data_IF_867753708728
#
_entry.id   IF_867753708728
#
_cell.length_a   1.000
_cell.length_b   1.000
_cell.length_c   1.000
_cell.angle_alpha   90.00
_cell.angle_beta   90.00
_cell.angle_gamma   90.00
#
_symmetry.space_group_name_H-M   'P 1'
#
loop_
_entity.id
_entity.type
_entity.pdbx_description
1 polymer ?
#
# COMPACT_ATOMS: atom_id res chain seq x y z
N UNK A 1 4.69 18.10 -13.78
CA UNK A 1 5.17 16.58 -13.28
C UNK A 1 3.29 15.91 -13.38
N UNK A 2 4.13 14.38 -13.68
CA UNK A 2 2.92 13.59 -13.88
C UNK A 2 2.66 12.88 -13.11
N UNK A 3 1.59 12.78 -11.96
CA UNK A 3 1.17 12.02 -11.26
C UNK A 3 1.53 10.61 -11.02
N UNK A 4 1.57 9.88 -12.35
CA UNK A 4 2.06 8.62 -12.09
C UNK A 4 3.62 8.10 -12.48
N UNK A 5 4.27 7.24 -12.00
CA UNK A 5 5.44 6.56 -12.32
C UNK A 5 5.44 5.66 -13.23
N UNK A 6 6.64 5.78 -14.10
CA UNK A 6 6.69 4.46 -15.04
C UNK A 6 6.04 3.45 -15.03
N UNK A 7 5.49 2.85 -16.09
CA UNK A 7 4.51 1.78 -15.83
C UNK A 7 5.44 0.57 -15.36
N UNK A 8 6.47 0.30 -15.27
CA UNK A 8 7.68 -0.91 -15.04
C UNK A 8 8.14 -0.70 -14.07
N UNK A 9 8.49 0.94 -13.58
CA UNK A 9 8.66 0.70 -12.08
C UNK A 9 7.36 0.80 -10.97
N UNK A 10 6.53 1.58 -11.52
CA UNK A 10 5.18 0.82 -10.51
C UNK A 10 4.26 -0.68 -10.56
N UNK A 11 4.69 -1.17 -11.80
CA UNK A 11 4.85 -2.72 -11.62
C UNK A 11 5.35 -3.45 -10.86
N UNK A 12 6.30 -3.62 -10.60
CA UNK A 12 8.14 -3.54 -9.93
C UNK A 12 7.38 -3.39 -8.26
N UNK A 13 7.37 -2.06 -8.48
CA UNK A 13 7.10 -2.27 -7.02
C UNK A 13 5.68 -3.06 -5.99
N UNK A 14 4.48 -3.28 -7.04
CA UNK A 14 3.59 -3.57 -6.64
C UNK A 14 3.67 -5.14 -6.21
N UNK A 15 4.44 -5.59 -7.19
CA UNK A 15 5.13 -6.75 -6.67
C UNK A 15 5.72 -7.14 -5.99
N UNK A 16 6.73 -6.46 -5.75
CA UNK A 16 7.42 -6.54 -4.55
C UNK A 16 7.17 -6.34 -3.09
N UNK A 17 6.16 -5.32 -2.69
CA UNK A 17 5.27 -5.10 -1.59
C UNK A 17 4.83 -6.40 -1.62
N UNK A 18 3.83 -7.04 -2.72
CA UNK A 18 2.79 -7.78 -2.23
C UNK A 18 3.08 -9.17 -2.38
N UNK A 19 4.63 -9.57 -2.44
CA UNK A 19 5.15 -10.96 -2.57
C UNK A 19 5.97 -10.69 -1.07
N UNK A 20 6.87 -9.58 -0.76
CA UNK A 20 7.76 -9.61 0.11
C UNK A 20 7.64 -9.15 1.29
N UNK A 21 6.29 -8.27 1.37
CA UNK A 21 5.42 -7.42 2.26
C UNK A 21 4.42 -7.84 2.81
N UNK A 22 3.65 -8.60 2.39
CA UNK A 22 2.39 -9.24 2.50
C UNK A 22 1.72 -9.06 3.90
N UNK A 23 2.47 -9.45 4.47
CA UNK A 23 2.55 -9.14 6.08
C UNK A 23 2.14 -7.96 6.40
N UNK A 24 3.27 -6.95 6.29
CA UNK A 24 3.37 -6.23 6.89
C UNK A 24 2.04 -5.06 6.38
N UNK A 25 1.90 -4.93 4.63
CA UNK A 25 0.91 -4.54 4.22
C UNK A 25 -0.82 -4.96 4.73
N UNK A 26 -1.03 -6.34 5.59
CA UNK A 26 -2.38 -6.54 5.97
C UNK A 26 -1.93 -5.91 7.20
N UNK A 27 -1.04 -5.54 7.55
CA UNK A 27 -1.08 -5.18 9.05
C UNK A 27 -1.31 -3.49 8.47
N UNK A 28 -0.81 -2.86 7.80
CA UNK A 28 -1.24 -1.38 7.59
C UNK A 28 -2.87 -1.52 7.58
N UNK A 29 -2.73 -2.27 6.68
CA UNK A 29 -4.61 -2.02 6.26
C UNK A 29 -5.87 -1.81 7.08
N UNK A 30 -4.98 -3.07 7.97
CA UNK A 30 -5.90 -3.61 9.25
C UNK A 30 -5.55 -2.16 10.19
N UNK A 31 -4.42 -1.29 10.23
CA UNK A 31 -4.51 -0.26 10.85
C UNK A 31 -5.14 1.11 10.28
N UNK A 32 -5.52 0.81 8.80
CA UNK A 32 -6.58 2.08 8.11
C UNK A 32 -7.32 1.71 8.56
N UNK A 33 -8.34 0.54 8.59
CA UNK A 33 -9.37 -0.11 8.80
C UNK A 33 -9.94 -0.88 9.88
N UNK A 34 -9.48 -0.11 11.31
CA UNK A 34 -9.60 -1.10 12.74
C UNK A 34 -10.69 -1.67 12.82
N UNK A 35 -11.91 -0.80 12.37
CA UNK A 35 -13.43 -1.35 12.20
C UNK A 35 -13.79 -3.19 11.69
N UNK A 36 -12.76 -3.08 10.64
CA UNK A 36 -13.40 -4.18 9.82
C UNK A 36 -12.42 -5.44 10.30
N UNK A 37 -12.93 -6.46 10.02
CA UNK A 37 -12.21 -7.92 10.04
C UNK A 37 -11.48 -7.68 8.80
N UNK A 38 -10.50 -7.25 8.28
CA UNK A 38 -9.27 -7.13 7.15
C UNK A 38 -8.90 -8.30 7.91
N UNK A 39 -8.33 -9.78 6.85
CA UNK A 39 -7.32 -10.71 7.13
C UNK A 39 -6.18 -10.82 5.84
N UNK A 40 -6.59 -9.95 4.74
CA UNK A 40 -5.91 -9.91 3.73
C UNK A 40 -5.61 -8.39 3.29
N UNK A 41 -4.23 -7.56 3.47
CA UNK A 41 -4.32 -6.57 2.68
C UNK A 41 -3.71 -6.82 1.26
N UNK A 42 -3.45 -5.92 0.45
CA UNK A 42 -3.05 -5.87 -0.63
C UNK A 42 -2.95 -4.47 -0.93
N UNK A 43 -1.55 -4.32 -2.13
CA UNK A 43 -1.14 -2.58 -2.87
C UNK A 43 -1.70 -2.97 -4.08
N UNK A 44 -2.70 -2.40 -4.00
CA UNK A 44 -3.38 -2.13 -5.33
C UNK A 44 -2.90 -1.53 -6.48
N UNK A 45 -2.72 -0.23 -6.45
CA UNK A 45 -1.87 0.75 -7.32
C UNK A 45 -1.31 1.93 -6.12
N UNK A 46 -0.33 2.61 -6.92
CA UNK A 46 0.37 3.29 -6.41
C UNK A 46 0.42 4.73 -7.49
N UNK A 47 0.83 6.01 -7.20
CA UNK A 47 0.93 7.28 -8.19
C UNK A 47 1.99 8.06 -7.38
N UNK A 48 2.28 9.46 -7.36
CA UNK A 48 3.45 9.77 -6.81
C UNK A 48 2.36 11.06 -5.53
N UNK A 49 1.20 10.67 -5.70
CA UNK A 49 0.57 11.47 -4.48
C UNK A 49 -0.22 10.67 -3.25
N UNK A 50 -0.08 9.06 -3.42
CA UNK A 50 -0.78 8.10 -2.30
C UNK A 50 -0.88 6.87 -3.53
N UNK A 51 -1.46 6.14 -2.72
CA UNK A 51 -1.32 4.46 -2.56
C UNK A 51 -2.83 3.98 -2.77
N UNK A 52 -3.14 2.71 -3.52
CA UNK A 52 -4.54 2.26 -3.15
C UNK A 52 -4.38 1.02 -2.49
N UNK A 53 -4.76 0.87 -1.55
CA UNK A 53 -5.20 -0.70 -0.81
C UNK A 53 -6.05 -1.40 -0.78
N UNK A 54 -6.20 -2.88 -1.27
CA UNK A 54 -7.60 -3.56 -1.35
C UNK A 54 -7.38 -4.20 0.19
N UNK A 55 -8.45 -4.29 1.39
CA UNK A 55 -8.96 -4.90 2.02
C UNK A 55 -9.99 -6.29 2.11
N UNK A 56 -9.08 -7.14 2.36
CA UNK A 56 -10.08 -8.23 2.35
C UNK A 56 -10.77 -8.85 3.25
N UNK A 57 -12.04 -9.02 4.02
CA UNK A 57 -12.90 -8.99 5.10
C UNK A 57 -12.54 -10.89 5.28
N UNK A 58 -13.00 -10.93 6.25
CA UNK A 58 -13.23 -12.56 6.47
C UNK A 58 -14.33 -13.18 5.77
N UNK A 59 -15.29 -12.19 5.94
CA UNK A 59 -16.40 -12.80 5.05
C UNK A 59 -16.79 -12.81 3.63
N UNK A 60 -15.40 -12.56 2.92
CA UNK A 60 -14.78 -12.24 1.75
C UNK A 60 -15.07 -10.89 0.74
N UNK A 61 -15.58 -9.77 2.03
CA UNK A 61 -15.97 -8.61 0.91
C UNK A 61 -14.57 -8.26 0.71
N UNK A 62 -14.26 -7.73 -0.59
CA UNK A 62 -13.67 -6.47 -0.68
C UNK A 62 -13.80 -5.05 -1.27
N UNK A 63 -12.46 -3.95 -0.11
CA UNK A 63 -12.68 -2.50 -0.46
C UNK A 63 -11.80 -1.76 -0.67
N UNK A 64 -11.47 -0.72 -1.33
CA UNK A 64 -10.34 -0.07 -1.54
C UNK A 64 -10.40 1.18 -0.41
N UNK A 65 -8.62 1.13 -0.12
CA UNK A 65 -8.62 2.51 0.71
C UNK A 65 -7.67 3.01 -0.10
N UNK A 66 -7.66 4.61 0.21
CA UNK A 66 -6.66 5.67 -0.24
C UNK A 66 -5.74 5.82 1.08
N UNK A 67 -4.53 5.51 0.83
CA UNK A 67 -3.82 6.31 1.96
C UNK A 67 -2.72 7.66 0.86
N UNK A 68 -2.99 9.06 1.44
CA UNK A 68 -2.13 9.69 0.26
C UNK A 68 -0.87 10.05 1.47
N UNK A 69 -0.02 10.18 0.33
CA UNK A 69 1.01 10.87 1.13
C UNK A 69 1.45 11.96 1.52
N UNK A 70 2.40 12.03 2.73
CA UNK A 70 2.39 13.83 3.52
C UNK A 70 3.17 14.46 2.35
N UNK A 71 3.79 13.80 1.26
CA UNK A 71 4.31 15.27 0.10
C UNK A 71 4.17 14.25 -1.30
N UNK A 72 4.33 14.80 -2.07
CA UNK A 72 4.72 13.85 -3.56
C UNK A 72 5.89 13.35 -3.38
N UNK A 73 5.84 12.17 -3.79
CA UNK A 73 7.14 11.04 -3.98
C UNK A 73 7.48 11.42 -5.59
N UNK A 74 9.33 11.17 -5.41
CA UNK A 74 9.61 11.44 -6.71
C UNK A 74 10.36 10.39 -7.24
N UNK A 75 10.04 9.02 -6.57
CA UNK A 75 10.14 7.31 -7.19
C UNK A 75 9.63 6.63 -6.44
N UNK A 76 9.69 5.79 -6.74
CA UNK A 76 9.28 3.89 -6.27
C UNK A 76 9.96 3.88 -5.34
N UNK A 77 11.50 4.22 -5.38
CA UNK A 77 12.42 3.87 -4.06
C UNK A 77 11.97 4.14 -2.39
N UNK A 78 11.51 6.16 -2.90
CA UNK A 78 11.02 6.60 -2.22
C UNK A 78 9.38 6.53 -1.50
N UNK A 79 8.75 5.69 -2.32
CA UNK A 79 7.52 5.04 -1.57
C UNK A 79 7.51 3.77 -1.21
N UNK A 80 8.78 2.96 -1.10
CA UNK A 80 9.12 1.78 -0.81
C UNK A 80 9.28 2.34 1.13
N UNK A 81 10.54 3.01 0.76
CA UNK A 81 11.14 3.18 1.78
C UNK A 81 10.12 3.53 3.31
N UNK A 82 9.17 5.04 2.26
CA UNK A 82 8.18 5.17 3.14
C UNK A 82 7.05 4.23 3.81
N UNK A 83 6.58 3.35 3.17
CA UNK A 83 5.53 2.24 3.48
C UNK A 83 6.29 1.61 4.07
N UNK A 84 7.65 1.25 3.92
CA UNK A 84 8.40 -0.11 4.94
C UNK A 84 8.55 0.99 6.44
N UNK A 85 9.40 1.91 6.22
CA UNK A 85 9.01 2.64 7.54
C UNK A 85 7.91 3.00 8.54
N UNK A 86 6.82 2.82 7.67
CA UNK A 86 5.52 2.99 8.74
C UNK A 86 5.02 1.49 9.02
N UNK A 87 5.02 0.33 8.57
CA UNK A 87 4.81 -0.93 8.41
C UNK A 87 6.06 -1.06 9.70
N UNK A 88 6.93 -1.02 9.58
CA UNK A 88 7.96 -0.82 10.64
C UNK A 88 7.34 -0.48 12.35
N UNK A 89 7.18 0.57 12.31
CA UNK A 89 6.39 1.47 13.31
C UNK A 89 5.26 0.60 13.85
N UNK A 90 4.43 0.34 12.68
CA UNK A 90 3.01 -0.52 13.21
C UNK A 90 3.10 -1.63 13.85
N UNK A 91 4.35 -2.32 13.41
CA UNK A 91 4.62 -4.15 13.90
C UNK A 91 5.32 -4.41 14.97
#
# INVERSE_FOLDING_TARGET
MRKQFKKYDRLALLNEMNEEHSEGITLFVQHLEDEKEVIVGKLKSVDRLGADFLGIERDGEVYEIRHSFPKMMYSTEEVKKYLASIIEIIS
#
